data_IF_000834523649
#
_entry.id   IF_000834523649
#
_cell.length_a   1.000
_cell.length_b   1.000
_cell.length_c   1.000
_cell.angle_alpha   90.00
_cell.angle_beta   90.00
_cell.angle_gamma   90.00
#
_symmetry.space_group_name_H-M   'P 1'
#
loop_
_entity.id
_entity.type
_entity.pdbx_description
1 polymer ?
#
# COMPACT_ATOMS: atom_id res chain seq x y z
N UNK A 1 -8.55 -77.81 56.23
CA UNK A 1 -8.52 -76.31 56.44
C UNK A 1 -8.03 -75.53 55.77
N UNK A 2 -9.02 -74.99 55.05
CA UNK A 2 -9.03 -74.41 53.74
C UNK A 2 -7.75 -73.58 53.28
N UNK A 3 -7.54 -73.86 51.96
CA UNK A 3 -6.67 -73.10 51.13
C UNK A 3 -7.48 -72.38 50.04
N UNK A 4 -7.35 -70.84 49.94
CA UNK A 4 -7.75 -70.08 48.93
C UNK A 4 -6.92 -69.74 47.92
N UNK A 5 -6.97 -70.08 46.59
CA UNK A 5 -6.11 -69.83 45.63
C UNK A 5 -6.59 -68.36 44.95
N UNK A 6 -5.96 -67.30 44.77
CA UNK A 6 -5.84 -65.91 44.56
C UNK A 6 -4.85 -66.12 43.07
N UNK A 7 -6.30 -66.30 41.89
CA UNK A 7 -5.98 -66.18 40.77
C UNK A 7 -5.89 -64.48 40.41
N UNK A 8 -4.56 -63.94 39.93
CA UNK A 8 -3.77 -62.83 39.16
C UNK A 8 -4.42 -62.82 37.91
N UNK A 9 -5.32 -61.98 37.38
CA UNK A 9 -5.83 -61.48 36.58
C UNK A 9 -4.83 -60.26 36.16
N UNK A 10 -3.83 -60.44 34.71
CA UNK A 10 -3.18 -59.50 34.48
C UNK A 10 -4.07 -59.12 33.27
N UNK A 11 -4.74 -57.63 33.01
CA UNK A 11 -5.32 -57.15 31.92
C UNK A 11 -4.29 -55.80 31.32
N UNK A 12 -4.04 -56.53 30.37
CA UNK A 12 -3.21 -55.20 29.35
C UNK A 12 -3.95 -54.63 28.65
N UNK A 13 -3.51 -53.06 28.96
CA UNK A 13 -4.78 -52.27 28.76
C UNK A 13 -3.38 -51.45 28.07
N UNK A 14 -3.52 -52.19 26.08
CA UNK A 14 -2.95 -51.21 25.55
C UNK A 14 -3.70 -49.99 25.28
N UNK A 15 -3.32 -48.99 25.73
CA UNK A 15 -3.84 -47.38 25.53
C UNK A 15 -2.90 -46.66 23.88
N UNK A 16 -3.85 -46.80 22.94
CA UNK A 16 -3.52 -46.20 21.80
C UNK A 16 -3.69 -45.01 22.01
N UNK A 17 -2.59 -43.81 22.21
CA UNK A 17 -2.38 -42.50 22.19
C UNK A 17 -2.66 -42.31 20.42
N UNK A 18 -3.96 -42.35 20.41
CA UNK A 18 -3.99 -41.12 18.94
C UNK A 18 -3.86 -39.94 19.07
N UNK A 19 -2.67 -39.33 18.90
CA UNK A 19 -2.21 -37.90 18.46
C UNK A 19 -2.99 -37.73 17.72
N UNK A 20 -4.15 -36.76 18.21
CA UNK A 20 -4.75 -35.57 16.79
C UNK A 20 -3.92 -34.63 16.92
N UNK A 21 -2.76 -35.14 15.72
CA UNK A 21 -2.35 -33.56 15.14
C UNK A 21 -3.76 -32.33 14.23
N UNK A 22 -4.02 -31.63 15.20
CA UNK A 22 -4.37 -30.24 15.00
C UNK A 22 -3.49 -29.66 13.94
N UNK A 23 -3.81 -29.54 12.46
CA UNK A 23 -3.41 -29.20 11.95
C UNK A 23 -4.32 -27.95 11.80
N UNK A 24 -3.80 -26.29 12.10
CA UNK A 24 -4.42 -25.19 11.87
C UNK A 24 -4.12 -24.77 10.69
N UNK A 25 -5.35 -25.63 9.88
CA UNK A 25 -5.34 -25.06 8.94
C UNK A 25 -6.22 -23.51 8.91
N UNK A 26 -5.08 -22.65 8.59
CA UNK A 26 -5.59 -21.21 8.53
C UNK A 26 -5.92 -21.30 7.14
N UNK A 27 -7.76 -21.53 7.33
CA UNK A 27 -8.66 -21.59 6.53
C UNK A 27 -8.75 -20.09 5.92
N UNK A 28 -7.96 -19.82 4.64
CA UNK A 28 -7.83 -18.31 4.07
C UNK A 28 -9.51 -18.57 3.56
N UNK A 29 -9.70 -18.00 3.54
CA UNK A 29 -11.44 -17.53 2.85
C UNK A 29 -11.58 -17.40 2.04
N UNK A 30 -11.93 -18.25 0.91
CA UNK A 30 -11.40 -18.18 -0.55
C UNK A 30 -12.17 -17.20 -1.06
N UNK A 31 -11.19 -16.27 -2.12
CA UNK A 31 -11.58 -15.24 -2.69
C UNK A 31 -12.50 -15.37 -3.92
N UNK A 32 -13.96 -15.05 -4.11
CA UNK A 32 -14.27 -15.30 -5.30
C UNK A 32 -14.07 -13.72 -5.89
N UNK A 33 -14.12 -13.92 -7.03
CA UNK A 33 -13.79 -13.13 -8.58
C UNK A 33 -15.09 -13.13 -9.45
N UNK A 34 -15.31 -12.24 -10.05
CA UNK A 34 -16.29 -11.88 -11.46
C UNK A 34 -16.10 -10.61 -12.12
N UNK A 35 -16.65 -10.49 -12.84
CA UNK A 35 -16.66 -9.42 -14.18
C UNK A 35 -18.33 -9.05 -13.76
N UNK A 36 -18.85 -7.69 -13.26
CA UNK A 36 -20.00 -7.50 -13.77
C UNK A 36 -20.54 -7.05 -15.22
N UNK A 37 -21.91 -6.70 -15.34
CA UNK A 37 -21.92 -6.49 -16.78
C UNK A 37 -21.45 -4.57 -17.16
N UNK A 38 -21.11 -4.18 -16.17
CA UNK A 38 -20.84 -2.76 -16.41
C UNK A 38 -19.36 -2.85 -16.48
N UNK A 39 -18.47 -4.35 -16.49
CA UNK A 39 -17.05 -4.35 -16.98
C UNK A 39 -16.10 -4.33 -15.59
N UNK A 40 -17.26 -3.76 -14.63
CA UNK A 40 -16.21 -3.82 -13.24
C UNK A 40 -15.55 -5.11 -12.54
N UNK A 41 -14.53 -5.39 -12.38
CA UNK A 41 -13.72 -6.30 -12.22
C UNK A 41 -14.27 -6.65 -10.16
N UNK A 42 -15.07 -7.94 -9.70
CA UNK A 42 -15.47 -7.77 -8.43
C UNK A 42 -14.22 -8.99 -7.88
N UNK A 43 -13.98 -8.63 -6.62
CA UNK A 43 -13.20 -9.18 -5.62
C UNK A 43 -13.98 -9.26 -4.33
N UNK A 44 -14.29 -10.73 -3.80
CA UNK A 44 -15.02 -10.82 -2.63
C UNK A 44 -14.13 -12.02 -1.79
N UNK A 45 -14.47 -11.66 -0.41
CA UNK A 45 -14.04 -12.48 0.73
C UNK A 45 -15.61 -12.32 1.90
N UNK A 46 -16.28 -13.44 1.72
CA UNK A 46 -17.60 -13.40 2.59
C UNK A 46 -17.04 -13.97 3.75
N UNK A 47 -17.24 -13.02 4.79
CA UNK A 47 -16.66 -12.81 6.42
C UNK A 47 -18.05 -12.61 7.45
N UNK A 48 -18.58 -13.64 8.28
CA UNK A 48 -19.40 -13.61 8.42
C UNK A 48 -20.16 -13.02 10.25
N UNK A 49 -18.64 -13.37 11.20
CA UNK A 49 -18.39 -13.23 11.90
C UNK A 49 -19.01 -11.87 12.91
N UNK A 50 -19.02 -11.06 12.36
CA UNK A 50 -19.18 -9.39 12.24
C UNK A 50 -20.25 -8.65 11.43
N UNK A 51 -21.54 -8.23 11.62
CA UNK A 51 -22.32 -7.59 10.86
C UNK A 51 -21.94 -6.26 9.98
N UNK A 52 -20.79 -6.28 9.31
CA UNK A 52 -20.30 -5.68 9.01
C UNK A 52 -19.42 -5.73 7.34
N UNK A 53 -19.61 -4.65 6.40
CA UNK A 53 -18.60 -4.60 5.35
C UNK A 53 -17.64 -3.87 5.00
N UNK A 54 -16.77 -3.89 3.96
CA UNK A 54 -15.89 -3.25 3.36
C UNK A 54 -15.71 -3.32 2.42
N UNK A 55 -15.15 -2.11 1.37
CA UNK A 55 -15.32 -2.49 0.43
C UNK A 55 -14.21 -1.12 -0.39
N UNK A 56 -13.48 -1.38 -1.52
CA UNK A 56 -13.14 -0.45 -1.98
C UNK A 56 -13.05 -0.51 -3.58
N UNK A 57 -13.10 0.67 -4.03
CA UNK A 57 -12.88 0.76 -5.25
C UNK A 57 -11.90 1.24 -5.87
N UNK A 58 -11.39 0.70 -6.75
CA UNK A 58 -9.94 1.12 -7.10
C UNK A 58 -10.09 1.44 -8.87
N UNK A 59 -9.93 2.95 -9.11
CA UNK A 59 -9.40 3.66 -10.51
C UNK A 59 -8.00 3.78 -10.85
N UNK A 60 -7.55 3.33 -12.33
CA UNK A 60 -6.43 3.49 -13.02
C UNK A 60 -6.15 5.10 -13.14
N UNK A 61 -6.40 6.02 -11.78
CA UNK A 61 -6.43 7.62 -11.78
C UNK A 61 -5.51 8.44 -10.83
N UNK A 62 -4.51 7.36 -10.02
CA UNK A 62 -3.30 7.85 -9.35
C UNK A 62 -2.39 9.04 -9.72
N UNK A 63 -1.51 9.58 -8.95
CA UNK A 63 -0.80 10.40 -9.15
C UNK A 63 0.27 10.89 -10.50
N UNK A 64 0.46 9.21 -10.72
CA UNK A 64 0.99 9.51 -11.78
C UNK A 64 0.85 9.60 -13.38
N UNK A 65 -0.62 9.56 -13.06
CA UNK A 65 -1.66 10.30 -14.36
C UNK A 65 -1.50 11.45 -14.12
N UNK A 66 -1.21 12.57 -13.50
CA UNK A 66 -1.27 14.09 -12.99
C UNK A 66 -0.09 14.58 -14.53
N UNK A 67 -0.76 16.02 -14.57
CA UNK A 67 0.45 16.81 -15.53
C UNK A 67 1.33 17.30 -14.97
N UNK A 68 2.49 17.48 -15.14
CA UNK A 68 3.76 17.40 -14.49
C UNK A 68 3.40 19.06 -13.35
N UNK A 69 2.87 19.98 -14.18
CA UNK A 69 2.57 21.23 -13.95
C UNK A 69 1.50 21.30 -12.85
N UNK A 70 0.91 20.41 -12.65
CA UNK A 70 0.23 20.25 -12.15
C UNK A 70 0.02 18.99 -10.97
N UNK A 71 0.79 18.78 -10.35
CA UNK A 71 0.73 17.44 -9.62
C UNK A 71 0.36 17.41 -8.13
N UNK A 72 -0.53 16.87 -7.90
CA UNK A 72 -1.49 16.50 -6.65
C UNK A 72 -2.34 16.57 -7.56
N UNK A 73 -2.97 16.71 -8.86
CA UNK A 73 -4.55 16.84 -9.30
C UNK A 73 -5.34 15.82 -8.93
N UNK A 74 -4.89 14.39 -8.82
CA UNK A 74 -5.52 13.26 -8.63
C UNK A 74 -6.09 13.15 -6.93
N UNK A 75 -5.00 13.40 -6.52
CA UNK A 75 -4.98 13.71 -4.79
C UNK A 75 -5.86 14.97 -4.61
N UNK A 76 -6.19 16.07 -4.92
CA UNK A 76 -6.81 17.05 -4.89
C UNK A 76 -8.62 16.54 -5.11
N UNK A 77 -8.48 15.86 -6.06
CA UNK A 77 -9.62 15.32 -6.74
C UNK A 77 -10.46 14.57 -6.56
N UNK A 78 -10.31 13.65 -5.74
CA UNK A 78 -10.39 12.31 -5.02
C UNK A 78 -10.84 13.20 -3.37
N UNK A 79 -9.97 13.75 -3.02
CA UNK A 79 -10.39 14.45 -1.78
C UNK A 79 -11.62 15.30 -1.94
N UNK A 80 -11.88 16.17 -2.79
CA UNK A 80 -13.03 16.95 -3.29
C UNK A 80 -13.91 16.52 -3.77
N UNK A 81 -14.58 14.59 -3.51
CA UNK A 81 -15.53 13.86 -3.61
C UNK A 81 -16.18 14.65 -2.27
N UNK A 82 -15.84 14.28 -1.36
CA UNK A 82 -16.02 14.34 -0.04
C UNK A 82 -16.98 15.87 0.50
N UNK A 83 -16.50 16.64 -0.30
CA UNK A 83 -16.82 18.73 -0.43
C UNK A 83 -18.41 18.80 -0.75
N UNK A 84 -19.39 17.48 -1.33
CA UNK A 84 -20.26 17.84 -1.56
C UNK A 84 -20.82 17.44 -2.84
N UNK A 85 -22.50 17.09 -2.73
CA UNK A 85 -22.89 16.16 -3.85
C UNK A 85 -24.25 17.44 -4.93
N UNK A 86 -24.08 17.46 -6.05
CA UNK A 86 -24.61 17.99 -6.54
C UNK A 86 -26.10 17.23 -6.98
N UNK A 87 -26.99 18.11 -7.12
CA UNK A 87 -28.26 17.94 -7.12
C UNK A 87 -28.24 17.56 -8.64
N UNK A 88 -29.08 15.95 -8.79
CA UNK A 88 -29.78 15.39 -9.93
C UNK A 88 -30.91 14.60 -9.38
N UNK A 89 -31.49 14.08 -10.75
CA UNK A 89 -32.97 13.49 -10.76
C UNK A 89 -33.94 13.54 -9.80
N UNK A 90 -33.93 14.86 -9.21
CA UNK A 90 -34.92 16.03 -8.25
C UNK A 90 -34.68 15.14 -6.79
N UNK A 91 -33.52 14.64 -6.80
CA UNK A 91 -32.61 14.65 -5.73
C UNK A 91 -31.95 15.89 -5.13
N UNK A 92 -32.11 16.93 -4.34
CA UNK A 92 -31.53 17.66 -3.69
C UNK A 92 -29.87 17.58 -3.37
N UNK A 93 -29.24 19.02 -3.59
CA UNK A 93 -27.68 18.90 -3.73
C UNK A 93 -27.29 18.64 -1.64
N UNK A 94 -26.53 18.37 -1.74
CA UNK A 94 -25.63 18.11 -0.21
C UNK A 94 -24.82 18.72 -0.26
N UNK A 95 -24.18 20.10 0.64
CA UNK A 95 -22.87 20.45 1.13
C UNK A 95 -22.20 19.40 1.76
N UNK A 96 -20.99 20.25 1.98
CA UNK A 96 -19.81 19.60 3.09
C UNK A 96 -20.43 19.17 4.30
N UNK A 97 -21.41 20.14 5.35
CA UNK A 97 -21.55 19.47 6.23
C UNK A 97 -22.90 18.07 6.46
N UNK A 98 -23.93 18.77 5.20
CA UNK A 98 -24.88 17.81 5.40
C UNK A 98 -24.51 16.50 4.62
N UNK A 99 -23.66 16.48 3.97
CA UNK A 99 -23.26 15.19 3.63
C UNK A 99 -22.27 14.26 4.90
N UNK A 100 -21.75 15.12 5.47
CA UNK A 100 -21.17 14.59 6.60
C UNK A 100 -21.81 14.15 8.18
N UNK A 101 -22.94 15.02 7.89
CA UNK A 101 -24.39 14.74 8.76
C UNK A 101 -25.06 13.49 8.47
N UNK A 102 -25.41 13.02 7.08
CA UNK A 102 -25.68 11.91 6.31
C UNK A 102 -24.79 10.70 6.45
N UNK A 103 -23.75 10.83 6.33
CA UNK A 103 -23.32 9.67 7.01
C UNK A 103 -23.11 9.27 7.99
N UNK A 104 -23.05 10.24 9.43
CA UNK A 104 -23.02 9.79 10.83
C UNK A 104 -24.38 9.17 11.00
N UNK A 105 -25.30 9.89 10.36
CA UNK A 105 -26.45 8.89 10.70
C UNK A 105 -26.60 7.66 10.61
N UNK A 106 -26.01 6.89 9.71
CA UNK A 106 -26.06 5.73 8.73
C UNK A 106 -25.19 5.14 9.52
N UNK A 107 -24.52 5.88 10.84
CA UNK A 107 -23.39 5.02 11.39
C UNK A 107 -21.98 4.51 10.18
N UNK A 108 -22.30 4.89 9.31
CA UNK A 108 -21.22 4.20 8.02
C UNK A 108 -20.14 5.37 7.79
N UNK A 109 -19.09 5.40 6.48
CA UNK A 109 -18.02 6.06 5.92
C UNK A 109 -17.95 5.74 4.63
N UNK A 110 -17.77 7.26 3.97
CA UNK A 110 -17.15 6.67 2.23
C UNK A 110 -16.49 7.89 1.91
N UNK A 111 -15.58 7.73 1.61
CA UNK A 111 -14.41 8.77 1.03
C UNK A 111 -13.06 8.25 -0.13
N UNK A 112 -13.20 9.37 -1.00
CA UNK A 112 -12.08 8.92 -1.70
C UNK A 112 -10.57 9.53 -0.95
N UNK A 113 -9.31 8.55 -1.89
CA UNK A 113 -7.94 9.14 -1.86
C UNK A 113 -7.20 9.11 -3.11
N UNK A 114 -6.23 9.33 -3.32
CA UNK A 114 -5.30 9.04 -4.61
C UNK A 114 -3.77 8.88 -3.82
N UNK A 115 -3.30 7.94 -4.15
CA UNK A 115 -1.91 7.72 -4.17
C UNK A 115 -1.28 8.14 -5.42
N UNK A 116 0.43 6.94 -5.98
CA UNK A 116 1.18 7.37 -6.79
C UNK A 116 0.39 6.51 -8.27
N UNK A 117 -0.32 5.13 -7.83
CA UNK A 117 -1.23 4.32 -9.24
C UNK A 117 -2.38 4.44 -9.39
N UNK A 118 -2.96 4.51 -8.18
CA UNK A 118 -4.75 4.63 -7.91
C UNK A 118 -5.01 6.11 -7.53
N UNK A 119 -6.34 6.30 -7.96
CA UNK A 119 -7.79 6.78 -7.01
C UNK A 119 -8.44 5.99 -6.35
N UNK A 120 -8.50 5.40 -4.95
CA UNK A 120 -9.75 4.95 -4.15
C UNK A 120 -10.19 5.31 -3.55
N UNK A 121 -11.42 4.42 -3.28
CA UNK A 121 -12.91 4.91 -2.78
C UNK A 121 -13.38 4.18 -1.72
N UNK A 122 -13.50 4.29 -0.35
CA UNK A 122 -13.58 2.92 0.76
C UNK A 122 -14.90 3.41 1.27
N UNK A 123 -15.75 2.67 1.22
CA UNK A 123 -17.14 2.10 2.30
C UNK A 123 -17.17 1.12 2.86
N UNK A 124 -17.05 1.77 4.18
CA UNK A 124 -17.55 0.84 5.50
C UNK A 124 -18.76 0.90 5.87
N UNK A 125 -19.43 -0.20 6.17
CA UNK A 125 -21.12 0.14 6.76
C UNK A 125 -21.26 -0.95 7.77
N UNK A 126 -22.57 -1.25 8.40
CA UNK A 126 -23.36 -1.82 9.00
C UNK A 126 -24.04 -2.99 8.10
N UNK A 127 -23.94 -3.86 8.04
CA UNK A 127 -24.86 -5.10 7.08
C UNK A 127 -26.06 -5.26 7.30
N UNK A 128 -26.61 -4.65 7.77
CA UNK A 128 -27.99 -4.54 8.56
C UNK A 128 -29.05 -4.17 6.83
N UNK A 129 -29.94 -4.72 6.90
CA UNK A 129 -31.02 -4.74 5.68
C UNK A 129 -31.16 -2.99 5.28
N UNK A 130 -31.79 -2.94 7.04
CA UNK A 130 -32.03 -0.89 6.78
C UNK A 130 -31.12 0.14 6.64
N UNK A 131 -29.76 -0.55 6.67
CA UNK A 131 -28.67 0.27 6.58
C UNK A 131 -27.73 0.74 5.78
N UNK A 132 -27.43 -0.60 5.24
CA UNK A 132 -26.45 -1.00 4.08
C UNK A 132 -26.64 -0.80 2.53
N UNK A 133 -28.27 -0.80 2.49
CA UNK A 133 -28.43 -0.14 1.09
C UNK A 133 -28.85 1.52 1.58
N UNK A 134 -28.91 2.37 2.09
CA UNK A 134 -28.99 3.58 2.54
C UNK A 134 -27.42 3.93 2.18
N UNK A 135 -26.59 3.43 2.84
CA UNK A 135 -25.14 3.84 2.85
C UNK A 135 -24.68 3.47 0.97
N UNK A 136 -25.44 2.60 0.69
CA UNK A 136 -24.63 2.60 -0.62
C UNK A 136 -25.24 3.73 -1.93
N UNK A 137 -26.68 3.71 -1.22
CA UNK A 137 -27.53 4.79 -2.15
C UNK A 137 -26.87 5.82 -1.92
N UNK A 138 -25.99 6.66 -1.27
CA UNK A 138 -25.53 7.60 -0.59
C UNK A 138 -24.29 7.58 -1.29
N UNK A 139 -23.00 6.66 -1.17
CA UNK A 139 -21.86 6.21 -1.97
C UNK A 139 -22.13 6.77 -3.23
N UNK A 140 -22.93 5.58 -3.42
CA UNK A 140 -23.68 6.11 -5.38
C UNK A 140 -23.53 7.47 -5.90
N UNK A 141 -24.31 8.40 -4.80
CA UNK A 141 -24.64 9.81 -5.33
C UNK A 141 -22.91 10.59 -4.66
N UNK A 142 -22.26 10.29 -4.09
CA UNK A 142 -21.13 10.70 -3.89
C UNK A 142 -19.90 10.54 -5.27
N UNK A 143 -20.04 8.83 -5.35
CA UNK A 143 -19.10 8.71 -6.37
C UNK A 143 -19.90 8.89 -7.38
N UNK A 144 -21.11 9.35 -8.14
CA UNK A 144 -21.04 9.80 -9.04
C UNK A 144 -21.99 11.11 -9.31
N UNK A 145 -22.02 11.97 -8.67
CA UNK A 145 -22.50 13.41 -8.91
C UNK A 145 -21.51 14.19 -7.57
N UNK A 146 -20.37 14.25 -7.82
CA UNK A 146 -19.27 14.82 -6.25
C UNK A 146 -19.68 16.10 -7.13
N UNK A 147 -20.17 17.26 -6.48
CA UNK A 147 -20.20 18.47 -6.79
C UNK A 147 -18.80 19.71 -7.00
N UNK A 148 -17.97 19.28 -6.69
CA UNK A 148 -16.40 19.96 -6.49
C UNK A 148 -16.91 21.86 -6.59
N UNK A 149 -17.48 21.98 -5.44
CA UNK A 149 -17.33 23.40 -4.85
C UNK A 149 -16.31 24.24 -4.94
N UNK A 150 -16.26 25.69 -6.03
CA UNK A 150 -14.96 26.45 -6.10
C UNK A 150 -14.70 26.84 -4.50
N UNK A 151 -15.77 26.99 -4.16
CA UNK A 151 -15.10 28.28 -2.85
C UNK A 151 -14.61 27.37 -1.78
N UNK A 152 -15.02 25.82 -1.45
CA UNK A 152 -14.20 24.77 -0.98
C UNK A 152 -13.18 24.54 -1.25
N UNK A 153 -12.50 24.29 -2.95
CA UNK A 153 -11.18 24.53 -3.51
C UNK A 153 -10.56 25.29 -2.81
N UNK A 154 -11.17 26.86 -3.01
CA UNK A 154 -9.94 28.00 -2.72
C UNK A 154 -9.62 28.26 -1.51
N UNK A 155 -10.29 27.66 -0.37
CA UNK A 155 -10.36 27.36 1.22
C UNK A 155 -9.06 26.22 1.37
N UNK A 156 -9.56 25.19 0.29
CA UNK A 156 -8.84 24.05 0.85
C UNK A 156 -7.03 24.22 0.53
N UNK A 157 -7.41 24.82 -0.83
CA UNK A 157 -6.07 25.27 -1.73
C UNK A 157 -5.23 26.16 -0.69
N UNK A 158 -5.89 26.72 -0.53
CA UNK A 158 -4.53 28.18 1.25
C UNK A 158 -4.34 27.16 2.15
N UNK A 159 -5.28 26.45 2.66
CA UNK A 159 -4.99 25.92 3.30
C UNK A 159 -3.67 24.80 3.35
N UNK A 160 -3.83 23.69 1.94
CA UNK A 160 -2.80 22.93 1.55
C UNK A 160 -1.82 23.71 1.62
N UNK A 161 -1.23 24.82 0.95
CA UNK A 161 -0.46 25.77 0.51
C UNK A 161 0.25 26.15 1.83
N UNK A 162 -0.53 26.39 2.88
CA UNK A 162 0.12 26.68 4.01
C UNK A 162 1.07 25.36 5.05
N UNK A 163 0.35 24.55 4.50
CA UNK A 163 1.03 22.87 5.10
C UNK A 163 1.95 22.42 4.49
N UNK A 164 2.26 23.00 2.54
CA UNK A 164 3.13 22.40 2.17
C UNK A 164 4.72 23.82 2.37
N UNK A 165 4.25 24.81 3.17
CA UNK A 165 5.02 26.11 3.40
C UNK A 165 5.82 25.86 5.16
N UNK A 166 4.81 25.06 5.38
CA UNK A 166 5.18 24.34 7.05
C UNK A 166 6.15 22.95 7.21
N UNK A 167 5.45 22.17 5.50
CA UNK A 167 7.00 20.98 5.87
C UNK A 167 8.28 21.61 5.32
N UNK A 168 8.03 22.49 4.27
CA UNK A 168 9.27 22.58 3.34
C UNK A 168 10.00 23.58 5.05
N UNK A 169 9.99 23.30 5.80
CA UNK A 169 10.69 23.73 7.34
C UNK A 169 11.35 22.32 7.85
N UNK A 170 10.70 21.36 7.85
CA UNK A 170 10.89 19.98 8.10
C UNK A 170 12.37 19.59 7.34
N UNK A 171 13.36 18.99 8.04
CA UNK A 171 14.40 18.58 7.20
C UNK A 171 14.14 17.43 6.38
N UNK A 172 13.51 15.97 6.47
CA UNK A 172 13.54 14.99 6.44
C UNK A 172 12.49 15.16 5.64
N UNK A 173 11.75 15.95 5.42
CA UNK A 173 10.62 16.34 3.74
C UNK A 173 11.83 16.80 2.38
N UNK A 174 12.29 17.90 2.73
CA UNK A 174 13.18 18.53 2.18
C UNK A 174 14.34 17.46 1.31
N UNK A 175 14.97 16.35 2.45
CA UNK A 175 15.92 15.28 1.61
C UNK A 175 14.76 14.66 1.60
N UNK A 176 13.66 13.65 1.68
CA UNK A 176 12.81 13.35 0.79
C UNK A 176 12.81 13.79 -0.57
N UNK A 177 12.04 14.77 -0.54
CA UNK A 177 11.80 15.70 -2.10
C UNK A 177 13.29 15.40 -3.05
N UNK A 178 14.01 16.20 -2.53
CA UNK A 178 15.44 15.93 -3.07
C UNK A 178 15.89 14.68 -3.82
N UNK A 179 15.64 13.58 -2.58
CA UNK A 179 15.58 12.41 -3.04
C UNK A 179 15.02 11.54 -4.06
N UNK A 180 13.73 11.60 -3.45
CA UNK A 180 12.59 11.58 -5.45
C UNK A 180 12.91 12.29 -6.60
N UNK A 181 13.38 13.60 -6.84
CA UNK A 181 13.57 13.64 -7.81
C UNK A 181 15.11 13.18 -8.35
N UNK A 182 15.69 12.98 -7.44
CA UNK A 182 17.04 12.37 -7.87
C UNK A 182 16.69 11.15 -8.38
N UNK A 183 15.95 9.84 -7.67
CA UNK A 183 16.02 8.24 -8.12
C UNK A 183 14.84 8.30 -8.99
N UNK A 184 14.03 8.84 -9.67
CA UNK A 184 12.99 9.12 -10.37
C UNK A 184 13.02 10.22 -11.63
N UNK A 185 13.94 11.40 -11.38
CA UNK A 185 14.24 12.15 -12.32
C UNK A 185 12.55 12.84 -13.25
N UNK A 186 12.67 12.84 -14.78
CA UNK A 186 11.32 13.19 -14.79
C UNK A 186 9.92 12.12 -14.75
N UNK A 187 9.84 10.89 -14.17
CA UNK A 187 9.34 9.96 -14.15
C UNK A 187 8.37 10.46 -13.36
N UNK A 188 6.96 9.97 -13.54
CA UNK A 188 5.55 11.10 -12.22
C UNK A 188 5.66 10.18 -10.95
N UNK A 189 6.47 9.19 -10.79
CA UNK A 189 6.49 8.79 -9.21
C UNK A 189 7.18 9.79 -8.45
N UNK A 190 8.30 10.64 -9.09
CA UNK A 190 8.88 11.49 -8.58
C UNK A 190 7.88 13.34 -8.70
N UNK A 191 7.19 13.24 -9.07
CA UNK A 191 6.26 14.60 -8.81
C UNK A 191 5.97 14.56 -7.50
N UNK A 192 5.82 15.58 -7.31
CA UNK A 192 5.44 16.62 -6.01
C UNK A 192 4.41 17.63 -5.97
N UNK A 193 3.64 17.61 -5.53
CA UNK A 193 2.75 18.52 -5.00
C UNK A 193 3.46 20.07 -4.24
N UNK A 194 3.39 20.87 -5.18
CA UNK A 194 3.92 22.07 -4.65
C UNK A 194 2.96 23.20 -4.52
N UNK A 195 3.21 24.51 -4.31
CA UNK A 195 2.07 25.53 -4.12
C UNK A 195 1.90 25.96 -5.74
N UNK A 196 3.00 26.23 -6.33
CA UNK A 196 2.74 26.46 -7.77
C UNK A 196 2.11 25.26 -8.83
N UNK A 197 2.28 24.17 -8.45
CA UNK A 197 1.18 23.03 -8.77
C UNK A 197 -0.09 23.07 -8.56
N UNK A 198 -0.15 23.07 -6.70
CA UNK A 198 -1.68 23.74 -6.37
C UNK A 198 -1.95 24.93 -6.99
N UNK A 199 -1.74 26.00 -7.80
CA UNK A 199 -1.83 27.17 -8.03
C UNK A 199 -2.62 27.29 -9.72
N UNK A 200 -1.84 26.25 -10.36
CA UNK A 200 -2.46 25.72 -11.44
C UNK A 200 -3.49 25.07 -12.05
N UNK A 201 -4.23 23.74 -10.37
CA UNK A 201 -5.31 23.22 -10.54
C UNK A 201 -6.46 24.23 -10.04
N UNK A 202 -7.15 23.97 -11.36
CA UNK A 202 -8.78 24.37 -11.04
C UNK A 202 -10.20 23.23 -11.03
N UNK A 203 -11.09 23.43 -11.03
CA UNK A 203 -12.18 22.59 -10.59
C UNK A 203 -12.73 22.35 -12.12
N UNK A 204 -12.21 22.57 -13.37
CA UNK A 204 -12.39 22.04 -14.56
C UNK A 204 -11.49 20.61 -14.44
N UNK A 205 -10.03 21.22 -14.55
CA UNK A 205 -9.19 19.81 -14.34
C UNK A 205 -9.42 18.92 -13.61
N UNK A 206 -9.92 18.83 -12.45
CA UNK A 206 -10.64 18.18 -11.37
C UNK A 206 -11.80 17.19 -12.11
N UNK A 207 -12.77 17.70 -12.37
CA UNK A 207 -13.90 17.62 -13.55
C UNK A 207 -13.68 16.61 -14.89
N UNK A 208 -12.30 17.04 -15.62
CA UNK A 208 -11.95 16.80 -16.69
C UNK A 208 -11.17 15.41 -16.39
N UNK A 209 -9.90 15.32 -14.96
CA UNK A 209 -9.66 13.98 -14.83
C UNK A 209 -10.74 12.84 -14.29
N UNK A 210 -11.80 13.46 -13.19
CA UNK A 210 -12.90 12.25 -12.83
C UNK A 210 -13.39 12.06 -13.97
N UNK A 211 -14.22 12.41 -15.09
CA UNK A 211 -14.72 12.18 -16.08
C UNK A 211 -13.94 11.31 -16.78
N UNK A 212 -12.62 11.55 -16.81
CA UNK A 212 -11.68 10.53 -18.05
C UNK A 212 -11.68 9.36 -16.55
N UNK A 213 -11.18 9.26 -16.05
CA UNK A 213 -10.23 7.89 -15.19
C UNK A 213 -11.58 7.50 -14.58
N UNK A 214 -12.88 7.66 -13.72
CA UNK A 214 -13.60 7.34 -13.18
C UNK A 214 -14.98 6.81 -13.58
N UNK A 215 -14.41 5.63 -14.02
CA UNK A 215 -15.54 4.59 -15.20
C UNK A 215 -15.80 3.69 -14.54
N UNK A 216 -17.05 2.47 -14.64
CA UNK A 216 -17.58 1.46 -14.15
C UNK A 216 -16.66 0.33 -14.54
N UNK A 217 -16.64 0.59 -16.33
CA UNK A 217 -15.67 -0.77 -16.98
C UNK A 217 -14.08 -0.31 -16.39
N UNK A 218 -13.65 0.62 -15.24
CA UNK A 218 -12.10 0.52 -14.87
C UNK A 218 -12.20 0.45 -13.28
N UNK A 219 -13.23 0.03 -12.87
CA UNK A 219 -13.58 -0.09 -11.78
C UNK A 219 -12.75 -1.72 -11.26
N UNK A 220 -12.03 -1.73 -10.28
CA UNK A 220 -11.60 -2.56 -9.58
C UNK A 220 -12.25 -3.04 -8.10
N UNK A 221 -13.01 -3.49 -7.79
CA UNK A 221 -14.28 -3.62 -6.36
C UNK A 221 -14.04 -4.70 -5.33
N UNK A 222 -13.14 -4.43 -4.55
CA UNK A 222 -12.79 -5.31 -3.25
C UNK A 222 -13.78 -5.42 -2.34
N UNK A 223 -14.19 -6.27 -1.74
CA UNK A 223 -15.48 -7.16 -0.90
C UNK A 223 -14.55 -7.48 0.52
N UNK A 224 -14.85 -7.00 1.73
CA UNK A 224 -14.88 -8.42 2.74
C UNK A 224 -15.72 -7.55 3.61
N UNK A 225 -16.71 -9.09 4.06
CA UNK A 225 -17.22 -8.77 5.36
C UNK A 225 -18.62 -9.42 5.02
N UNK A 226 -19.64 -9.40 5.75
CA UNK A 226 -20.65 -9.96 6.18
C UNK A 226 -21.62 -9.73 4.93
N UNK A 227 -21.53 -10.15 3.58
CA UNK A 227 -22.09 -10.15 2.46
C UNK A 227 -22.64 -10.96 1.72
N UNK A 228 -22.87 -12.01 1.22
CA UNK A 228 -22.83 -13.10 0.26
C UNK A 228 -22.81 -12.74 -0.93
N UNK A 229 -22.68 -13.41 -2.11
CA UNK A 229 -22.27 -13.01 -3.37
C UNK A 229 -23.22 -12.59 -4.31
N UNK A 230 -24.47 -12.61 -3.94
CA UNK A 230 -25.70 -12.06 -4.53
C UNK A 230 -25.63 -10.71 -3.93
N UNK A 231 -25.40 -10.74 -3.14
CA UNK A 231 -25.88 -9.25 -2.03
C UNK A 231 -24.34 -8.30 -2.74
N UNK A 232 -23.20 -8.74 -2.70
CA UNK A 232 -22.44 -8.21 -3.49
C UNK A 232 -22.45 -8.02 -4.94
N UNK A 233 -22.59 -8.49 -5.56
CA UNK A 233 -23.15 -8.21 -7.02
C UNK A 233 -23.75 -7.03 -7.35
N UNK A 234 -24.93 -6.97 -6.27
CA UNK A 234 -26.31 -5.96 -6.04
C UNK A 234 -25.75 -4.57 -5.33
N UNK A 235 -24.85 -4.65 -4.79
CA UNK A 235 -24.36 -3.39 -3.74
C UNK A 235 -22.89 -2.95 -5.02
N UNK A 236 -22.91 -3.45 -5.70
CA UNK A 236 -21.43 -2.71 -6.70
C UNK A 236 -22.46 -2.54 -7.49
N UNK A 237 -23.48 -2.77 -8.08
CA UNK A 237 -24.33 -2.29 -9.35
C UNK A 237 -24.73 -1.36 -8.84
N UNK A 238 -25.25 -1.32 -7.45
CA UNK A 238 -25.69 -0.03 -6.88
C UNK A 238 -24.85 1.37 -6.86
N UNK A 239 -23.42 1.17 -6.21
CA UNK A 239 -22.38 1.69 -5.78
C UNK A 239 -21.87 2.63 -7.13
N UNK A 240 -22.06 1.66 -8.48
CA UNK A 240 -21.76 2.27 -10.18
C UNK A 240 -22.49 2.55 -10.79
N UNK A 241 -24.01 2.41 -10.02
CA UNK A 241 -25.38 2.76 -10.28
C UNK A 241 -24.99 4.50 -11.38
N UNK A 242 -24.68 5.04 -10.97
CA UNK A 242 -24.65 6.68 -11.42
C UNK A 242 -23.39 7.24 -11.66
N UNK A 243 -22.60 6.71 -12.20
CA UNK A 243 -21.27 6.85 -13.28
C UNK A 243 -21.59 6.34 -14.57
N UNK A 244 -21.40 7.05 -15.55
CA UNK A 244 -21.39 7.40 -16.58
C UNK A 244 -21.19 5.46 -17.49
N UNK A 245 -22.02 5.37 -17.76
CA UNK A 245 -22.20 3.78 -18.69
C UNK A 245 -21.85 3.69 -20.18
N UNK A 246 -21.14 3.31 -20.23
CA UNK A 246 -20.53 3.46 -22.37
C UNK A 246 -21.52 1.64 -22.99
N UNK A 247 -21.84 1.88 -23.57
CA UNK A 247 -22.09 0.38 -24.06
C UNK A 247 -21.61 0.83 -25.71
N UNK A 248 -21.07 -0.19 -25.83
CA UNK A 248 -21.23 -1.51 -25.22
C UNK A 248 -19.81 -1.21 -23.89
N UNK A 249 -20.34 -1.68 -22.14
CA UNK A 249 -19.64 -1.67 -21.33
C UNK A 249 -17.38 -2.27 -21.44
N UNK A 250 -17.33 -1.65 -22.38
CA UNK A 250 -15.42 -1.88 -22.85
C UNK A 250 -15.11 -0.16 -22.64
N UNK A 251 -14.04 -0.32 -21.83
CA UNK A 251 -13.55 1.15 -21.78
C UNK A 251 -12.13 1.14 -22.77
N UNK A 252 -12.00 1.80 -23.56
CA UNK A 252 -10.78 2.54 -24.13
C UNK A 252 -9.09 2.11 -23.19
N UNK A 253 -8.04 1.65 -23.91
CA UNK A 253 -7.01 1.92 -22.99
C UNK A 253 -6.48 3.07 -22.33
N UNK A 254 -6.29 3.42 -21.45
CA UNK A 254 -5.46 4.42 -20.79
C UNK A 254 -3.91 4.61 -21.63
N UNK A 255 -3.49 6.16 -21.69
CA UNK A 255 -2.55 6.18 -22.18
C UNK A 255 -1.09 5.64 -21.50
N UNK A 256 -0.20 5.12 -22.11
CA UNK A 256 0.58 4.18 -21.33
C UNK A 256 1.50 5.32 -20.67
N UNK A 257 2.21 4.94 -19.15
CA UNK A 257 2.82 5.90 -18.66
C UNK A 257 4.55 5.07 -18.61
N UNK A 258 5.31 5.48 -19.32
CA UNK A 258 6.76 5.28 -19.23
C UNK A 258 7.02 4.51 -18.36
N UNK A 259 7.89 3.55 -18.60
CA UNK A 259 8.89 2.88 -17.32
C UNK A 259 10.07 3.87 -16.29
N UNK A 260 10.02 3.68 -15.28
CA UNK A 260 11.13 4.66 -14.75
C UNK A 260 12.78 3.95 -15.07
N UNK A 261 13.13 5.10 -15.33
CA UNK A 261 14.86 4.85 -16.10
C UNK A 261 15.73 4.08 -14.94
N UNK A 262 16.34 3.10 -15.32
CA UNK A 262 17.38 3.11 -14.27
C UNK A 262 18.84 4.27 -14.04
N UNK A 263 19.63 4.57 -13.25
CA UNK A 263 20.68 5.56 -13.03
C UNK A 263 21.45 4.70 -14.05
N UNK A 264 22.07 6.18 -14.92
CA UNK A 264 23.47 6.03 -15.60
C UNK A 264 24.27 6.12 -14.52
N UNK A 265 24.74 7.08 -13.64
CA UNK A 265 25.74 7.24 -12.76
C UNK A 265 25.27 7.28 -11.32
N UNK A 266 26.40 7.69 -10.14
CA UNK A 266 25.76 7.99 -9.15
C UNK A 266 25.55 9.63 -8.86
N UNK A 267 24.72 9.64 -8.16
CA UNK A 267 24.30 11.25 -7.55
C UNK A 267 24.33 11.44 -6.14
N UNK A 268 25.43 12.71 -5.94
CA UNK A 268 25.61 12.77 -4.31
C UNK A 268 25.42 14.49 -4.45
N UNK A 269 24.17 14.67 -3.24
CA UNK A 269 23.53 15.81 -2.69
C UNK A 269 23.73 16.36 -1.58
N UNK A 270 24.61 17.32 -1.34
CA UNK A 270 24.42 17.64 0.20
C UNK A 270 24.11 19.36 0.23
N UNK A 271 23.05 18.79 0.91
CA UNK A 271 22.02 20.45 1.29
C UNK A 271 22.15 20.69 2.28
N UNK A 272 22.94 22.70 2.44
CA UNK A 272 22.84 22.92 3.65
C UNK A 272 21.59 22.82 4.24
N UNK A 273 21.17 22.64 5.49
CA UNK A 273 19.77 23.11 6.59
C UNK A 273 20.18 23.70 7.89
N UNK A 274 19.68 24.16 8.66
CA UNK A 274 20.09 24.13 10.01
C UNK A 274 19.23 23.01 10.60
N UNK A 275 19.78 22.05 11.39
CA UNK A 275 18.98 20.99 11.88
C UNK A 275 20.11 20.51 13.02
N UNK A 276 19.68 19.73 14.12
CA UNK A 276 20.29 19.09 15.10
C UNK A 276 21.14 17.83 14.79
N UNK A 277 20.29 16.97 13.54
CA UNK A 277 20.38 15.63 12.86
C UNK A 277 20.69 16.01 11.90
N UNK A 278 21.89 15.06 11.12
CA UNK A 278 22.05 15.40 9.46
C UNK A 278 21.08 13.95 9.15
N UNK A 279 20.00 14.00 7.93
CA UNK A 279 19.14 13.16 7.45
C UNK A 279 19.80 12.69 6.25
N UNK A 280 19.82 11.66 5.60
CA UNK A 280 20.83 10.56 4.85
C UNK A 280 19.86 9.76 4.04
N UNK A 281 19.77 9.75 2.72
CA UNK A 281 18.92 8.91 1.90
C UNK A 281 19.76 8.45 1.08
N UNK A 282 20.12 6.64 0.49
CA UNK A 282 20.29 6.09 -0.32
C UNK A 282 19.82 5.19 -0.78
N UNK A 283 19.56 5.29 -2.19
CA UNK A 283 18.90 4.50 -2.87
C UNK A 283 18.65 4.30 -5.00
N UNK A 284 17.59 3.77 -5.36
CA UNK A 284 17.64 3.74 -6.66
C UNK A 284 16.61 3.45 -6.80
N UNK A 285 16.13 3.62 -8.22
CA UNK A 285 14.82 2.61 -8.99
C UNK A 285 15.12 0.89 -8.06
N UNK A 286 13.88 0.67 -8.12
CA UNK A 286 13.92 -0.66 -7.70
C UNK A 286 13.34 -1.76 -8.32
N UNK A 287 11.89 -2.25 -8.27
CA UNK A 287 11.35 -3.04 -9.01
C UNK A 287 10.15 -2.56 -9.09
N UNK A 288 9.18 -3.47 -10.42
CA UNK A 288 7.50 -3.39 -10.05
C UNK A 288 7.14 -4.59 -8.85
N UNK A 289 5.73 -4.13 -8.51
CA UNK A 289 5.29 -5.19 -7.55
C UNK A 289 4.87 -6.66 -8.51
N UNK A 290 4.61 -6.71 -9.87
CA UNK A 290 4.98 -7.89 -10.68
C UNK A 290 6.05 -8.40 -10.92
N UNK A 291 7.53 -8.22 -10.77
CA UNK A 291 8.12 -8.79 -10.66
C UNK A 291 8.41 -10.46 -10.05
N UNK A 292 9.00 -10.82 -10.72
CA UNK A 292 9.04 -12.69 -10.31
C UNK A 292 10.39 -12.57 -8.69
N UNK A 293 10.85 -11.81 -8.64
CA UNK A 293 11.98 -11.64 -7.70
C UNK A 293 11.35 -10.74 -6.03
N UNK A 294 10.20 -10.42 -6.48
CA UNK A 294 9.34 -10.34 -5.47
C UNK A 294 9.62 -10.73 -4.10
N UNK A 295 9.80 -12.28 -3.83
CA UNK A 295 9.81 -12.38 -2.15
C UNK A 295 11.02 -12.60 -2.44
N UNK A 296 11.99 -13.24 -2.85
CA UNK A 296 13.74 -12.86 -2.20
C UNK A 296 13.78 -11.49 -1.97
N UNK A 297 13.17 -10.55 -3.12
CA UNK A 297 13.58 -8.77 -2.53
C UNK A 297 12.70 -8.84 -0.55
N UNK A 298 11.89 -8.99 -1.31
CA UNK A 298 10.85 -8.82 0.22
C UNK A 298 11.69 -9.49 1.77
N UNK A 299 12.17 -10.49 1.67
CA UNK A 299 13.14 -11.71 2.57
C UNK A 299 14.51 -11.12 2.70
N UNK A 300 14.89 -10.72 1.92
CA UNK A 300 15.90 -10.16 1.66
C UNK A 300 16.62 -8.79 2.38
N UNK A 301 15.64 -7.75 1.83
CA UNK A 301 14.95 -6.74 2.69
C UNK A 301 14.87 -6.57 4.26
N UNK A 302 14.37 -7.99 4.32
CA UNK A 302 13.88 -7.90 6.14
C UNK A 302 15.01 -8.00 6.65
N UNK A 303 15.80 -8.91 6.21
CA UNK A 303 17.08 -8.98 6.54
C UNK A 303 18.43 -7.70 6.67
N UNK A 304 17.94 -7.25 5.71
CA UNK A 304 18.91 -6.04 5.43
C UNK A 304 18.72 -4.83 5.98
N UNK A 305 17.76 -4.54 6.42
CA UNK A 305 17.25 -3.44 6.70
C UNK A 305 15.13 -3.12 7.10
N UNK A 306 14.62 -4.14 6.17
CA UNK A 306 13.61 -3.91 6.81
C UNK A 306 12.79 -4.87 8.29
N UNK A 307 13.54 -5.60 8.80
CA UNK A 307 13.68 -6.39 10.39
C UNK A 307 13.66 -5.20 11.52
N UNK A 308 13.75 -4.97 11.24
CA UNK A 308 13.95 -3.41 12.77
C UNK A 308 15.04 -3.74 13.08
N UNK A 309 15.09 -4.04 14.80
CA UNK A 309 16.66 -4.20 15.49
C UNK A 309 17.34 -5.11 14.85
N UNK A 310 17.01 -6.57 14.41
CA UNK A 310 17.51 -7.62 14.01
C UNK A 310 17.77 -7.65 12.60
N UNK A 311 18.09 -6.74 12.09
CA UNK A 311 18.80 -6.29 10.61
C UNK A 311 20.03 -6.03 9.98
N UNK A 312 20.71 -6.25 9.52
CA UNK A 312 22.14 -5.91 9.36
C UNK A 312 22.47 -4.50 9.86
N UNK A 313 21.40 -3.25 8.89
CA UNK A 313 22.14 -1.99 9.01
C UNK A 313 21.50 -1.89 10.38
N UNK A 314 20.56 -2.01 10.96
CA UNK A 314 20.44 -1.88 12.27
C UNK A 314 21.55 -2.18 13.35
N UNK A 315 22.43 -3.84 12.95
CA UNK A 315 23.37 -3.96 13.99
C UNK A 315 24.74 -3.50 13.46
N UNK A 316 25.12 -3.09 12.12
CA UNK A 316 26.23 -2.18 11.55
C UNK A 316 26.29 -0.91 12.04
N UNK A 317 25.49 -0.27 11.61
CA UNK A 317 25.12 1.09 12.03
C UNK A 317 24.55 1.47 13.69
N UNK A 318 23.85 1.13 14.15
CA UNK A 318 23.09 0.98 15.29
C UNK A 318 23.77 0.87 16.08
N UNK A 319 24.08 -0.72 16.94
CA UNK A 319 24.38 -1.33 17.90
C UNK A 319 25.99 -1.16 18.03
N UNK A 320 26.56 -1.60 16.58
CA UNK A 320 28.47 -1.69 16.78
C UNK A 320 28.96 -0.24 16.41
N UNK A 321 28.56 0.81 16.35
CA UNK A 321 29.04 1.85 16.15
C UNK A 321 28.38 3.33 16.29
N UNK A 322 27.17 2.95 17.17
CA UNK A 322 26.61 4.53 17.30
C UNK A 322 26.11 5.27 16.59
N UNK A 323 26.34 5.04 15.11
CA UNK A 323 26.03 6.35 14.36
C UNK A 323 24.52 6.84 14.14
N UNK A 324 23.14 6.02 14.38
CA UNK A 324 22.15 6.38 14.43
C UNK A 324 21.41 5.56 15.23
N UNK A 325 20.63 6.18 15.64
CA UNK A 325 19.12 5.19 16.86
C UNK A 325 18.04 4.78 15.50
N UNK A 326 18.04 5.25 14.28
CA UNK A 326 17.37 4.36 13.58
C UNK A 326 18.11 4.58 12.34
N UNK A 327 17.85 3.26 11.59
CA UNK A 327 18.10 2.58 10.35
C UNK A 327 17.44 2.00 9.85
N UNK A 328 16.97 1.99 8.74
CA UNK A 328 16.41 0.95 7.93
C UNK A 328 16.48 0.85 6.34
N UNK A 329 15.94 -0.19 5.57
CA UNK A 329 15.71 0.20 4.21
C UNK A 329 14.47 -0.78 3.66
N UNK A 330 14.11 -0.35 2.87
CA UNK A 330 12.44 -0.66 2.21
C UNK A 330 12.46 -0.84 0.45
N UNK A 331 11.55 -1.71 -0.20
CA UNK A 331 11.26 -1.32 -1.41
C UNK A 331 9.89 -0.72 -1.60
N UNK A 332 9.70 0.18 -2.16
CA UNK A 332 8.18 1.00 -2.70
C UNK A 332 7.59 0.17 -4.13
N UNK A 333 7.84 -1.31 -4.53
CA UNK A 333 7.31 -1.44 -5.99
C UNK A 333 5.99 -1.18 -5.92
N UNK A 334 5.86 -0.38 -6.95
CA UNK A 334 4.01 -0.14 -7.78
C UNK A 334 4.06 -0.89 -8.87
N UNK A 335 2.80 -0.36 -10.03
CA UNK A 335 2.97 -0.26 -11.57
C UNK A 335 4.24 -0.33 -12.29
N UNK A 336 5.25 1.00 -11.54
CA UNK A 336 6.38 0.86 -12.28
C UNK A 336 7.69 0.67 -11.16
N UNK A 337 8.57 0.66 -11.92
CA UNK A 337 9.92 0.33 -9.94
C UNK A 337 9.69 1.66 -9.36
N UNK A 338 9.26 1.15 -8.51
CA UNK A 338 9.73 2.15 -6.98
C UNK A 338 11.13 2.16 -6.55
N UNK A 339 11.32 3.58 -5.43
CA UNK A 339 12.62 3.34 -5.00
C UNK A 339 12.73 1.76 -4.28
N UNK A 340 14.28 1.72 -4.20
CA UNK A 340 15.04 0.91 -2.75
C UNK A 340 15.78 2.30 -2.48
N UNK A 341 15.61 2.21 -1.07
CA UNK A 341 15.73 3.35 -0.12
C UNK A 341 15.84 2.91 1.61
N UNK A 342 17.37 3.48 1.36
CA UNK A 342 18.05 3.23 2.71
C UNK A 342 17.92 4.77 3.48
N UNK A 343 17.34 4.89 4.62
CA UNK A 343 17.42 5.96 5.47
C UNK A 343 17.59 5.99 6.88
N UNK A 344 18.31 6.92 7.13
CA UNK A 344 19.22 7.28 8.18
C UNK A 344 19.30 8.46 8.81
N UNK A 345 19.47 8.37 10.25
CA UNK A 345 19.48 9.62 10.97
C UNK A 345 20.71 9.95 11.82
N UNK A 346 21.39 11.26 11.69
CA UNK A 346 22.60 10.43 12.59
C UNK A 346 23.51 12.12 12.88
N UNK A 347 24.17 12.21 13.91
CA UNK A 347 24.77 13.57 14.44
C UNK A 347 25.29 13.85 12.49
N UNK A 348 25.43 15.27 12.43
CA UNK A 348 26.02 15.85 11.24
C UNK A 348 27.67 15.46 10.75
N UNK A 349 28.22 15.68 11.99
CA UNK A 349 29.96 15.16 12.06
C UNK A 349 29.84 13.83 11.94
N UNK A 350 28.89 13.12 12.26
CA UNK A 350 28.79 11.74 11.78
C UNK A 350 28.64 11.49 10.39
N UNK A 351 27.81 11.83 9.38
CA UNK A 351 27.24 11.50 8.49
C UNK A 351 28.10 10.71 7.06
N UNK A 352 29.38 11.45 6.98
CA UNK A 352 30.03 10.87 6.19
C UNK A 352 30.41 9.10 6.60
N UNK A 353 30.46 9.04 7.57
CA UNK A 353 30.81 7.67 8.48
C UNK A 353 29.60 6.77 8.11
N UNK A 354 28.51 7.05 8.51
CA UNK A 354 27.17 6.62 8.95
C UNK A 354 26.89 6.44 7.08
N UNK A 355 27.22 6.92 6.28
CA UNK A 355 27.13 6.81 4.93
C UNK A 355 27.93 5.51 4.20
N UNK A 356 29.01 5.78 4.49
CA UNK A 356 30.31 4.83 4.06
C UNK A 356 29.71 3.45 4.62
N UNK A 357 29.38 3.07 5.97
CA UNK A 357 29.18 2.22 6.31
C UNK A 357 27.91 1.14 5.84
N UNK A 358 26.67 2.20 5.71
CA UNK A 358 25.69 1.98 5.36
C UNK A 358 25.48 0.96 3.84
N UNK A 359 26.52 1.98 2.93
CA UNK A 359 26.87 1.37 1.98
C UNK A 359 27.82 0.48 2.02
N UNK A 360 29.02 -0.35 2.64
CA UNK A 360 29.76 -1.10 2.97
C UNK A 360 29.18 -2.22 3.29
N UNK A 361 27.90 -2.18 3.96
CA UNK A 361 26.50 -3.51 4.55
C UNK A 361 25.61 -3.77 3.11
N UNK A 362 25.35 -2.68 2.51
CA UNK A 362 24.63 -3.03 1.07
C UNK A 362 25.42 -3.53 -0.04
N UNK A 363 26.39 -3.14 -0.01
CA UNK A 363 27.23 -3.68 -1.29
C UNK A 363 28.06 -5.31 -1.10
N UNK A 364 28.42 -5.15 0.50
CA UNK A 364 28.40 -6.91 1.04
C UNK A 364 27.01 -7.59 0.90
N UNK A 365 26.06 -7.66 1.37
CA UNK A 365 24.52 -8.18 1.38
C UNK A 365 24.60 -8.13 -0.48
N UNK A 366 24.62 -7.24 -1.36
CA UNK A 366 24.48 -7.50 -2.81
C UNK A 366 25.64 -8.48 -2.97
N UNK A 367 26.46 -8.97 -2.69
CA UNK A 367 27.47 -9.63 -3.19
C UNK A 367 27.60 -10.71 -2.70
N UNK A 368 27.50 -10.94 -1.34
CA UNK A 368 27.58 -12.49 -0.38
C UNK A 368 25.93 -12.71 -0.37
N UNK A 369 24.94 -11.95 -0.06
CA UNK A 369 23.50 -12.76 0.54
C UNK A 369 23.59 -12.45 2.06
N UNK A 370 22.41 -13.32 2.23
CA UNK A 370 22.29 -13.52 3.99
C UNK A 370 22.89 -14.67 4.06
N UNK A 371 23.20 -14.63 5.47
CA UNK A 371 23.46 -15.75 5.94
C UNK A 371 22.69 -17.22 6.26
N UNK A 372 22.25 -18.32 6.45
CA UNK A 372 21.54 -19.22 6.36
C UNK A 372 20.41 -19.37 7.63
N UNK A 373 21.36 -18.79 8.97
CA UNK A 373 20.92 -18.19 10.35
C UNK A 373 19.87 -17.13 10.15
N UNK A 374 20.15 -16.38 9.52
CA UNK A 374 19.49 -14.77 9.19
C UNK A 374 18.27 -15.40 8.38
N UNK A 375 18.24 -15.86 7.32
CA UNK A 375 17.48 -16.83 6.04
C UNK A 375 16.38 -17.25 7.21
N UNK A 376 16.58 -18.43 7.94
CA UNK A 376 15.91 -19.10 8.96
C UNK A 376 15.16 -17.58 9.81
N UNK A 377 15.92 -16.84 10.20
CA UNK A 377 14.79 -16.34 11.59
C UNK A 377 14.12 -15.50 10.78
N UNK A 378 14.48 -14.84 9.49
CA UNK A 378 13.65 -14.23 8.64
C UNK A 378 12.10 -14.67 8.31
N UNK A 379 12.48 -16.25 7.82
CA UNK A 379 11.48 -16.87 7.31
C UNK A 379 10.49 -16.90 8.64
N UNK A 380 10.69 -17.60 9.62
CA UNK A 380 10.79 -18.11 11.00
C UNK A 380 9.28 -17.05 11.41
N UNK A 381 10.01 -15.74 11.40
CA UNK A 381 8.82 -14.11 11.70
C UNK A 381 8.27 -13.62 10.46
N UNK A 382 8.55 -14.02 9.31
CA UNK A 382 7.78 -13.78 8.24
C UNK A 382 6.36 -14.65 8.07
N UNK A 383 6.96 -15.61 8.39
CA UNK A 383 5.83 -16.95 7.96
C UNK A 383 4.72 -16.83 9.16
N UNK A 384 5.44 -17.07 10.40
CA UNK A 384 4.69 -16.96 11.79
C UNK A 384 3.76 -16.18 12.25
N UNK A 385 3.99 -14.55 11.62
CA UNK A 385 3.70 -13.10 11.48
C UNK A 385 2.62 -12.82 10.67
N UNK A 386 2.63 -13.69 9.73
CA UNK A 386 1.39 -14.04 8.26
C UNK A 386 -0.39 -13.30 8.62
N UNK A 387 -0.51 -14.51 9.80
CA UNK A 387 -1.65 -14.39 10.12
C UNK A 387 -2.10 -12.94 10.56
N UNK A 388 -1.23 -12.59 11.13
CA UNK A 388 -1.98 -10.85 11.74
C UNK A 388 -1.45 -9.91 10.77
N UNK A 389 -1.43 -10.26 9.28
CA UNK A 389 -1.35 -9.09 7.87
C UNK A 389 -3.02 -9.47 7.87
N UNK A 390 -3.69 -10.47 8.07
CA UNK A 390 -5.11 -10.81 7.50
C UNK A 390 -5.96 -10.98 8.35
N UNK A 391 -5.65 -10.82 10.41
CA UNK A 391 -6.94 -11.00 11.35
C UNK A 391 -8.16 -9.99 11.35
N UNK A 392 -8.30 -9.16 10.60
CA UNK A 392 -9.84 -8.24 10.40
C UNK A 392 -10.14 -8.03 8.92
N UNK A 393 -11.22 -7.76 8.48
CA UNK A 393 -11.98 -7.24 7.91
C UNK A 393 -11.34 -6.12 7.17
N UNK A 394 -10.57 -5.18 7.41
CA UNK A 394 -9.79 -3.67 7.13
C UNK A 394 -8.61 -4.36 6.42
N UNK A 395 -7.38 -5.73 7.33
CA UNK A 395 -6.57 -6.33 6.76
C UNK A 395 -6.30 -6.82 5.54
N UNK A 396 -7.53 -7.61 5.80
CA UNK A 396 -7.81 -8.21 4.48
C UNK A 396 -8.54 -7.99 3.38
N UNK A 397 -9.17 -7.05 3.31
CA UNK A 397 -9.67 -5.40 2.45
C UNK A 397 -8.21 -5.08 1.61
N UNK A 398 -7.31 -4.75 2.46
CA UNK A 398 -6.23 -4.09 2.14
C UNK A 398 -4.99 -5.07 1.15
N UNK A 399 -5.19 -6.05 1.41
CA UNK A 399 -4.49 -7.47 1.02
C UNK A 399 -5.54 -7.61 -0.55
N UNK A 400 -6.57 -8.23 -0.42
CA UNK A 400 -7.32 -8.39 -1.44
C UNK A 400 -7.34 -7.01 -2.85
N UNK A 401 -7.07 -5.95 -2.32
CA UNK A 401 -7.27 -4.73 -3.13
C UNK A 401 -6.05 -4.70 -3.57
N UNK A 402 -5.20 -4.75 -2.27
CA UNK A 402 -4.11 -5.50 -3.17
C UNK A 402 -3.60 -6.01 -4.74
N UNK A 403 -3.97 -7.54 -3.99
CA UNK A 403 -4.48 -8.11 -5.15
C UNK A 403 -5.11 -8.33 -6.34
N UNK A 404 -6.21 -7.66 -6.09
CA UNK A 404 -6.85 -7.21 -7.70
C UNK A 404 -6.12 -6.13 -8.39
N UNK A 405 -5.88 -4.84 -7.92
CA UNK A 405 -4.50 -4.11 -8.31
C UNK A 405 -3.48 -4.43 -9.26
N UNK A 406 -3.10 -5.82 -8.28
CA UNK A 406 -1.59 -5.67 -9.39
C UNK A 406 -1.89 -7.26 -10.25
N UNK A 407 -3.08 -7.69 -10.57
CA UNK A 407 -3.79 -9.13 -11.21
C UNK A 407 -3.02 -10.30 -10.64
N UNK A 408 -2.59 -10.25 -9.00
CA UNK A 408 -2.01 -11.23 -8.57
C UNK A 408 -2.77 -12.62 -8.48
N UNK A 409 -2.56 -13.57 -8.48
CA UNK A 409 -3.27 -15.13 -8.17
C UNK A 409 -4.51 -15.11 -7.34
N UNK A 410 -5.40 -16.03 -7.19
CA UNK A 410 -6.41 -15.83 -6.37
C UNK A 410 -6.19 -16.18 -5.20
N UNK A 411 -5.31 -17.27 -5.45
CA UNK A 411 -4.58 -18.50 -4.14
C UNK A 411 -3.13 -17.43 -4.06
N UNK A 412 -3.29 -16.07 -4.08
CA UNK A 412 -1.87 -15.66 -3.60
C UNK A 412 -1.82 -15.37 -2.24
N UNK A 413 -2.94 -14.96 -1.22
CA UNK A 413 -2.62 -15.61 0.16
C UNK A 413 -2.45 -17.04 0.87
N UNK A 414 -3.08 -18.01 0.02
CA UNK A 414 -2.80 -19.01 0.30
C UNK A 414 -1.24 -19.59 0.01
N UNK A 415 -0.55 -19.25 -0.67
CA UNK A 415 0.77 -19.44 -1.33
C UNK A 415 1.06 -18.67 -0.54
N UNK A 416 1.46 -17.37 -0.24
CA UNK A 416 2.01 -16.76 0.31
C UNK A 416 3.59 -17.06 1.17
N UNK A 417 3.13 -17.60 2.42
CA UNK A 417 3.83 -18.28 3.06
C UNK A 417 4.70 -19.65 2.81
N UNK A 418 3.99 -20.41 1.85
CA UNK A 418 5.25 -21.31 0.97
C UNK A 418 6.14 -20.45 -0.05
N UNK A 419 5.36 -19.82 -0.43
CA UNK A 419 6.21 -18.87 -1.46
C UNK A 419 7.97 -18.19 -0.51
N UNK A 420 7.63 -17.56 0.69
CA UNK A 420 8.32 -17.33 1.47
C UNK A 420 9.76 -18.58 1.82
N UNK A 421 8.80 -19.72 2.43
CA UNK A 421 9.53 -21.19 2.90
C UNK A 421 10.24 -21.48 1.81
N UNK A 422 9.86 -22.16 0.37
CA UNK A 422 10.93 -22.17 -0.46
C UNK A 422 12.23 -21.47 -1.09
N UNK A 423 12.38 -20.42 -0.16
CA UNK A 423 13.83 -19.01 -0.69
C UNK A 423 14.76 -19.97 0.12
N UNK A 424 16.16 -19.60 -1.12
CA UNK A 424 17.14 -20.28 -0.43
C UNK A 424 18.14 -18.71 -0.13
N UNK A 425 19.04 -19.02 0.46
CA UNK A 425 20.34 -17.82 -0.06
C UNK A 425 20.50 -17.52 -1.55
N UNK A 426 20.82 -18.37 -2.03
CA UNK A 426 20.85 -18.50 -3.80
C UNK A 426 20.16 -17.52 -4.30
N UNK A 427 18.75 -17.52 -4.27
CA UNK A 427 17.52 -16.55 -5.04
C UNK A 427 17.63 -15.41 -4.37
N UNK A 428 18.12 -15.30 -2.93
CA UNK A 428 17.93 -14.01 -2.66
C UNK A 428 19.71 -12.98 -2.93
N UNK A 429 20.63 -13.66 -2.95
CA UNK A 429 21.73 -13.50 -3.43
C UNK A 429 21.44 -12.94 -4.79
N UNK A 430 20.64 -13.56 -5.33
CA UNK A 430 20.55 -13.71 -7.32
C UNK A 430 19.66 -12.33 -7.63
N UNK A 431 18.77 -12.29 -6.36
CA UNK A 431 17.70 -11.14 -6.63
C UNK A 431 17.88 -9.95 -6.68
N UNK A 432 18.82 -9.54 -5.64
CA UNK A 432 19.69 -8.36 -4.95
C UNK A 432 20.78 -7.95 -6.17
N UNK A 433 21.49 -9.09 -6.48
CA UNK A 433 22.21 -8.37 -7.87
C UNK A 433 21.90 -8.34 -8.75
N UNK A 434 20.50 -8.73 -9.37
CA UNK A 434 20.42 -8.45 -10.60
C UNK A 434 19.34 -6.78 -10.32
N UNK A 435 18.92 -6.81 -9.22
CA UNK A 435 18.15 -5.18 -8.62
C UNK A 435 18.66 -4.07 -8.49
N UNK A 436 20.04 -3.99 -7.79
CA UNK A 436 20.52 -3.21 -7.13
C UNK A 436 21.93 -3.08 -7.83
N UNK A 437 22.35 -1.89 -7.62
CA UNK A 437 23.46 -1.77 -8.10
C UNK A 437 24.42 -0.22 -7.56
N UNK A 438 24.80 -0.66 -5.70
CA UNK A 438 25.36 0.06 -5.15
C UNK A 438 25.94 1.30 -5.41
N UNK A 439 26.91 0.87 -6.34
CA UNK A 439 28.08 2.22 -6.98
C UNK A 439 27.04 3.24 -7.68
N UNK A 440 26.04 3.20 -8.43
CA UNK A 440 25.12 3.67 -8.92
C UNK A 440 24.02 4.67 -8.13
N UNK A 441 24.07 4.19 -6.63
CA UNK A 441 22.74 5.24 -6.35
C UNK A 441 23.00 6.51 -6.04
N UNK A 442 21.70 6.98 -5.77
CA UNK A 442 21.63 8.30 -5.38
C UNK A 442 21.98 8.62 -3.90
N UNK A 443 22.84 9.80 -3.13
CA UNK A 443 23.19 9.73 -2.59
C UNK A 443 23.03 10.75 -1.95
N UNK A 444 21.34 11.70 -1.08
CA UNK A 444 21.19 12.50 0.01
C UNK A 444 21.70 12.71 0.89
N UNK A 445 22.46 14.31 1.37
CA UNK A 445 22.51 13.97 2.80
C UNK A 445 22.01 15.68 2.89
N UNK A 446 21.17 15.97 3.77
CA UNK A 446 20.93 17.22 4.45
C UNK A 446 21.01 17.25 5.67
N UNK A 447 21.70 18.34 6.13
CA UNK A 447 22.22 18.93 7.81
C UNK A 447 23.15 18.68 8.04
N UNK A 448 24.03 17.67 7.21
CA UNK A 448 25.74 17.55 7.54
C UNK A 448 26.45 18.95 7.33
N UNK A 449 27.22 19.22 7.90
CA UNK A 449 28.25 20.40 7.82
C UNK A 449 29.17 20.04 6.37
N UNK A 450 29.39 20.85 5.68
CA UNK A 450 29.95 20.67 4.40
C UNK A 450 31.24 20.41 4.33
#
# INVERSE_FOLDING_TARGET
MFAIKTIAFHALITGATVLFYAQSALAVLPVQHWTQPSGAKVYLVESHPIPMVDVQIDFDAGGRRDPADKAGLASVTAAMTSKGIAARDGLPELDENQLSEAWADLGAGFGGSAGTDRMSFSLRSLSYPDLLPKAAQLAARQLGEPAFPDSVWLRDRERMSASIREANTRPATVAGRAYAAAVYGTHPYGYETTEASLANINIQDMRQMYRGFVEPCRAKVSIVGDVTRAQADRLVTTLLARLPLRVPARCEPLPAVAEVASLAAPVAQAIPFESAQAHVLIGQPGYKRSDPDYFALLVGNYILGGGGFVSRLSTEVREKRGLSYSVYSYFSPGLHAGAFTVGLQTRPDQAAQAVQVSRDVLAQFVAGGPADTELKAAKDNLIGGFALRIDSNRKLLDSISSMAWNNLPLDYLDTWTQQVDKLTVADIKAAFARKLQPEKMVTVILGAAP
#
